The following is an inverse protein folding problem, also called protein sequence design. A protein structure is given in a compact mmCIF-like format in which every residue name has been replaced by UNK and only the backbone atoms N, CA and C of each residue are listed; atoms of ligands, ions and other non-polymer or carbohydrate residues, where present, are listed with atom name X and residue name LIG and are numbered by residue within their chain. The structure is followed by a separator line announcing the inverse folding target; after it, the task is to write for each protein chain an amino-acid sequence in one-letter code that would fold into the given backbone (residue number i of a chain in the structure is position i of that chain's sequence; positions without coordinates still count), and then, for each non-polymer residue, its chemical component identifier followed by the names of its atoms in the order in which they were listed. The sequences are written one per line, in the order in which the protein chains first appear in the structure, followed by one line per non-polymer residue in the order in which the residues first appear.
data_IF_296961147799
#
_entry.id   IF_296961147799
#
_cell.length_a   1.000
_cell.length_b   1.000
_cell.length_c   1.000
_cell.angle_alpha   90.00
_cell.angle_beta   90.00
_cell.angle_gamma   90.00
#
_symmetry.space_group_name_H-M   'P 1'
#
loop_
_entity.id
_entity.type
_entity.pdbx_description
1 polymer ?
#
# COMPACT_ATOMS: atom_id res chain seq x y z
N UNK A 1 23.82 -25.22 8.14
CA UNK A 1 23.92 -23.34 8.08
C UNK A 1 22.91 -23.75 7.00
N UNK A 2 22.30 -22.85 6.82
CA UNK A 2 21.06 -21.85 6.04
C UNK A 2 22.29 -21.01 5.21
N UNK A 3 21.87 -21.01 3.94
CA UNK A 3 22.82 -19.88 2.69
C UNK A 3 21.92 -19.51 2.03
N UNK A 4 22.24 -18.13 1.89
CA UNK A 4 21.24 -17.35 1.33
C UNK A 4 20.40 -17.26 0.37
N UNK A 5 20.82 -18.15 -0.56
CA UNK A 5 20.26 -18.57 -2.15
C UNK A 5 19.19 -20.36 -1.52
N UNK A 6 19.10 -20.33 -0.35
CA UNK A 6 17.83 -20.99 0.32
C UNK A 6 17.08 -20.29 0.88
N UNK A 7 17.14 -18.67 1.35
CA UNK A 7 16.72 -17.90 1.68
C UNK A 7 15.79 -17.35 0.60
N UNK A 8 16.15 -17.10 -0.57
CA UNK A 8 15.94 -16.72 -1.70
C UNK A 8 14.59 -17.64 -2.57
N UNK A 9 15.11 -19.33 -1.88
CA UNK A 9 14.43 -19.97 -2.65
C UNK A 9 13.02 -20.09 -2.29
N UNK A 10 13.43 -19.80 -0.72
CA UNK A 10 12.08 -19.58 0.26
C UNK A 10 10.99 -18.70 0.40
N UNK A 11 11.38 -17.79 0.26
CA UNK A 11 10.56 -16.14 -0.59
C UNK A 11 10.06 -16.96 -1.93
N UNK A 12 10.47 -16.93 -2.53
CA UNK A 12 10.43 -17.50 -4.05
C UNK A 12 9.12 -18.02 -4.12
N UNK A 13 9.09 -19.40 -3.30
CA UNK A 13 7.47 -20.41 -2.91
C UNK A 13 7.15 -19.90 -2.68
N UNK A 14 7.17 -18.77 -1.30
CA UNK A 14 6.16 -18.13 -0.51
C UNK A 14 5.42 -17.25 -1.49
N UNK A 15 6.24 -16.49 -2.39
CA UNK A 15 5.34 -15.52 -3.37
C UNK A 15 4.78 -16.57 -4.17
N UNK A 16 5.31 -17.59 -4.87
CA UNK A 16 4.61 -18.16 -6.05
C UNK A 16 3.22 -19.06 -5.23
N UNK A 17 3.09 -18.87 -4.19
CA UNK A 17 1.43 -19.31 -3.32
C UNK A 17 0.55 -17.75 -2.92
N UNK A 18 1.07 -16.83 -2.81
CA UNK A 18 0.73 -16.00 -2.67
C UNK A 18 -0.15 -15.36 -3.80
N UNK A 19 0.76 -15.24 -4.97
CA UNK A 19 0.24 -14.86 -5.83
C UNK A 19 -0.80 -15.01 -6.75
N UNK A 20 -1.50 -15.73 -6.24
CA UNK A 20 -2.94 -16.34 -7.21
C UNK A 20 -3.96 -15.40 -6.38
N UNK A 21 -3.90 -15.56 -4.65
CA UNK A 21 -4.84 -14.95 -3.79
C UNK A 21 -4.55 -13.34 -4.73
N UNK A 22 -3.86 -12.95 -4.53
CA UNK A 22 -3.79 -11.29 -5.22
C UNK A 22 -3.77 -10.95 -6.39
N UNK A 23 -4.06 -11.94 -7.27
CA UNK A 23 -4.24 -11.63 -8.25
C UNK A 23 -5.71 -11.61 -8.40
N UNK A 24 -6.74 -12.50 -7.64
CA UNK A 24 -7.62 -12.64 -7.50
C UNK A 24 -8.33 -11.20 -7.07
N UNK A 25 -7.58 -10.77 -5.71
CA UNK A 25 -7.76 -9.34 -5.10
C UNK A 25 -8.00 -8.53 -6.06
N UNK A 26 -6.95 -8.44 -6.70
CA UNK A 26 -6.51 -7.34 -7.78
C UNK A 26 -7.68 -6.98 -8.62
N UNK A 27 -8.16 -8.45 -9.27
CA UNK A 27 -9.74 -8.09 -10.21
C UNK A 27 -11.05 -7.96 -9.60
N UNK A 28 -10.92 -8.25 -8.02
CA UNK A 28 -11.64 -7.60 -7.42
C UNK A 28 -11.70 -5.67 -6.94
N UNK A 29 -10.16 -5.32 -7.33
CA UNK A 29 -9.87 -4.02 -6.28
C UNK A 29 -10.41 -3.71 -5.11
N UNK A 30 -10.25 -4.93 -4.42
CA UNK A 30 -10.49 -5.24 -3.45
C UNK A 30 -9.18 -4.54 -2.24
N UNK A 31 -8.68 -3.22 -1.88
CA UNK A 31 -7.02 -2.60 -1.83
C UNK A 31 -6.84 -3.15 -0.05
N UNK A 32 -8.20 -3.02 0.71
CA UNK A 32 -7.87 -3.50 2.18
C UNK A 32 -8.10 -4.59 2.39
N UNK A 33 -8.52 -6.17 1.88
CA UNK A 33 -7.97 -7.32 2.00
C UNK A 33 -6.91 -7.92 1.37
N UNK A 34 -6.18 -6.93 0.13
CA UNK A 34 -4.28 -7.03 -0.16
C UNK A 34 -3.97 -6.82 0.82
N UNK A 35 -3.95 -5.30 1.62
CA UNK A 35 -3.48 -5.34 2.57
C UNK A 35 -2.87 -5.90 3.97
N UNK A 36 -3.74 -6.30 4.30
CA UNK A 36 -3.90 -7.24 5.05
C UNK A 36 -3.54 -8.66 4.79
N UNK A 37 -3.31 -9.32 3.89
CA UNK A 37 -2.77 -10.58 3.28
C UNK A 37 -0.66 -9.65 2.90
N UNK A 38 -0.54 -8.71 2.38
CA UNK A 38 0.70 -7.92 2.35
C UNK A 38 1.20 -8.23 4.08
N UNK A 39 0.21 -7.45 4.98
CA UNK A 39 0.75 -7.67 6.46
C UNK A 39 1.06 -8.96 7.01
N UNK A 40 0.46 -10.06 6.77
CA UNK A 40 0.95 -11.07 7.33
C UNK A 40 1.79 -11.88 6.33
N UNK A 41 2.12 -11.95 5.03
CA UNK A 41 3.12 -12.63 4.38
C UNK A 41 4.17 -11.81 5.08
N UNK A 42 4.48 -10.22 5.46
CA UNK A 42 5.46 -9.61 5.88
C UNK A 42 5.83 -10.53 7.51
N UNK A 43 4.73 -10.35 7.97
CA UNK A 43 4.59 -11.03 9.18
C UNK A 43 5.38 -12.91 9.10
N UNK A 44 4.87 -13.68 8.05
CA UNK A 44 5.57 -14.78 8.13
C UNK A 44 6.94 -14.66 7.21
N UNK A 45 7.63 -13.55 6.58
CA UNK A 45 8.79 -13.54 6.36
C UNK A 45 9.69 -13.35 7.58
N UNK A 46 9.24 -12.48 7.87
CA UNK A 46 10.02 -11.96 9.68
C UNK A 46 9.94 -13.54 10.60
N UNK A 47 9.12 -14.33 10.87
CA UNK A 47 9.49 -15.44 11.11
C UNK A 47 9.99 -16.54 10.74
N UNK A 48 9.83 -16.47 9.59
CA UNK A 48 10.51 -17.58 8.74
C UNK A 48 12.28 -18.09 9.50
N UNK A 49 12.82 -17.06 9.59
CA UNK A 49 14.04 -17.15 9.95
C UNK A 49 15.01 -16.77 8.68
N UNK A 50 14.62 -15.82 7.67
CA UNK A 50 15.38 -15.26 6.67
C UNK A 50 16.54 -14.04 6.91
N UNK A 51 17.56 -13.72 6.50
CA UNK A 51 18.71 -13.27 6.92
C UNK A 51 18.17 -11.58 6.69
N UNK A 52 18.23 -11.37 8.16
CA UNK A 52 18.32 -9.63 7.89
C UNK A 52 18.93 -9.06 7.14
N UNK A 53 19.92 -9.23 6.11
CA UNK A 53 20.47 -8.88 5.59
C UNK A 53 19.63 -8.79 3.67
N UNK A 54 18.66 -9.60 3.57
CA UNK A 54 17.33 -9.06 2.67
C UNK A 54 16.43 -8.10 3.00
N UNK A 55 16.17 -8.59 4.35
CA UNK A 55 14.68 -7.91 4.93
C UNK A 55 14.60 -6.11 4.93
N UNK A 56 16.16 -5.79 5.63
CA UNK A 56 16.51 -4.33 5.37
C UNK A 56 16.38 -4.10 4.40
N UNK A 57 16.95 -4.47 3.22
CA UNK A 57 16.95 -3.55 2.39
C UNK A 57 15.44 -3.50 1.22
N UNK A 58 14.91 -4.74 1.69
CA UNK A 58 13.84 -4.72 0.63
C UNK A 58 12.59 -3.82 1.26
N UNK A 59 12.82 -3.85 2.65
CA UNK A 59 12.19 -3.01 3.80
C UNK A 59 12.23 -1.31 3.10
N UNK A 60 13.72 -0.87 3.53
CA UNK A 60 14.22 0.69 3.11
C UNK A 60 13.29 0.52 1.51
N UNK A 61 13.63 -0.20 0.49
CA UNK A 61 13.20 -0.10 -0.74
C UNK A 61 11.47 0.38 -0.79
N UNK A 62 11.06 -0.91 -0.38
CA UNK A 62 9.57 -0.51 -0.22
C UNK A 62 8.75 1.16 0.65
N UNK A 63 9.41 1.60 1.41
CA UNK A 63 9.24 2.78 2.19
C UNK A 63 9.57 3.96 1.46
N UNK A 64 10.83 3.71 1.08
CA UNK A 64 11.24 4.51 -0.05
C UNK A 64 10.73 4.86 -1.64
N UNK A 65 9.98 3.85 -1.74
CA UNK A 65 9.05 4.07 -3.26
C UNK A 65 7.78 4.53 -2.58
N UNK A 66 7.14 4.32 -1.63
CA UNK A 66 6.04 5.05 -0.84
C UNK A 66 6.15 6.30 -0.68
N UNK A 67 7.01 6.66 0.45
CA UNK A 67 7.47 8.38 0.10
C UNK A 67 8.23 9.30 -1.04
N UNK A 68 8.37 7.91 -2.05
CA UNK A 68 8.62 8.83 -3.73
C UNK A 68 7.23 9.14 -4.40
N UNK A 69 6.40 8.11 -4.21
CA UNK A 69 5.46 8.45 -5.03
C UNK A 69 4.44 9.53 -4.22
N UNK A 70 4.34 9.33 -2.54
CA UNK A 70 3.81 10.68 -1.99
C UNK A 70 4.51 12.02 -2.97
N UNK A 71 5.53 12.11 -2.83
CA UNK A 71 6.42 12.95 -2.79
C UNK A 71 5.95 13.64 -4.21
N UNK A 72 5.97 12.42 -5.04
CA UNK A 72 5.16 13.53 -6.36
C UNK A 72 3.84 13.63 -6.31
N UNK A 73 3.11 13.09 -5.55
CA UNK A 73 1.53 12.85 -5.94
C UNK A 73 1.16 14.63 -5.28
N UNK A 74 1.96 15.43 -4.50
CA UNK A 74 1.48 15.69 -3.74
C UNK A 74 2.15 17.30 -4.40
N UNK A 75 2.94 16.92 -5.17
CA UNK A 75 3.92 18.11 -6.41
C UNK A 75 2.65 18.29 -7.26
N UNK A 76 2.95 19.81 -7.78
CA UNK A 76 1.71 20.83 -8.22
C UNK A 76 1.58 20.41 -9.80
N UNK A 77 2.57 19.76 -10.17
CA UNK A 77 2.41 18.77 -11.69
C UNK A 77 2.06 17.19 -11.50
N UNK A 78 2.30 16.92 -10.43
CA UNK A 78 2.80 15.23 -10.11
C UNK A 78 1.06 14.37 -10.27
N UNK A 79 0.46 15.15 -9.73
CA UNK A 79 -1.58 14.95 -10.13
C UNK A 79 -1.74 14.58 -11.72
N UNK A 80 -1.62 15.73 -12.38
CA UNK A 80 -1.30 15.82 -14.25
C UNK A 80 -0.66 14.33 -14.96
N UNK A 81 0.94 14.62 -14.44
CA UNK A 81 1.51 13.14 -14.73
C UNK A 81 1.06 12.21 -14.57
N UNK A 82 0.46 11.44 -12.75
CA UNK A 82 0.36 10.10 -12.78
C UNK A 82 -1.32 9.82 -13.89
N UNK A 83 -2.00 10.85 -13.69
CA UNK A 83 -3.03 10.77 -14.77
C UNK A 83 -3.04 10.46 -15.93
N UNK A 84 -1.44 11.36 -16.57
CA UNK A 84 -1.20 11.44 -17.90
C UNK A 84 -0.50 9.31 -17.82
N UNK A 85 0.26 8.99 -16.69
CA UNK A 85 0.46 7.35 -17.08
C UNK A 85 -0.61 6.41 -16.61
N UNK A 86 -1.62 6.67 -16.69
CA UNK A 86 -2.85 6.02 -17.07
C UNK A 86 -3.56 5.84 -15.42
N UNK A 87 -3.38 6.43 -14.58
CA UNK A 87 -3.88 6.48 -13.12
C UNK A 87 -5.61 7.44 -13.27
N UNK A 88 -6.27 6.75 -13.02
CA UNK A 88 -8.10 7.36 -13.12
C UNK A 88 -8.10 8.25 -12.03
N UNK A 89 -8.82 8.83 -12.90
CA UNK A 89 -9.41 10.68 -11.79
C UNK A 89 -9.56 10.13 -10.87
N UNK A 90 -10.60 9.05 -10.78
CA UNK A 90 -11.18 8.89 -9.34
C UNK A 90 -10.53 8.09 -8.46
N UNK A 91 -9.24 7.79 -8.44
CA UNK A 91 -8.19 6.77 -7.97
C UNK A 91 -7.37 7.51 -7.04
N UNK A 92 -7.42 9.23 -7.78
CA UNK A 92 -6.48 10.11 -7.31
C UNK A 92 -7.34 11.04 -6.82
N UNK A 93 -8.72 10.99 -6.90
CA UNK A 93 -10.11 11.42 -5.69
C UNK A 93 -10.02 11.16 -4.88
N UNK A 94 -9.97 9.83 -4.23
CA UNK A 94 -9.96 8.99 -3.40
C UNK A 94 -8.92 9.34 -2.37
N UNK A 95 -7.82 9.24 -2.99
CA UNK A 95 -6.24 9.96 -2.22
C UNK A 95 -6.43 11.26 -1.79
N UNK A 96 -6.69 12.44 -2.49
CA UNK A 96 -7.09 13.68 -2.76
C UNK A 96 -8.03 13.81 -1.36
N UNK A 97 -9.56 13.23 -0.88
CA UNK A 97 -10.51 13.09 -0.37
C UNK A 97 -10.00 12.78 1.31
N UNK A 98 -8.99 11.42 1.52
CA UNK A 98 -8.42 11.59 2.91
C UNK A 98 -7.12 12.57 3.20
N UNK A 99 -6.66 12.82 2.20
CA UNK A 99 -5.49 14.20 2.18
C UNK A 99 -6.17 15.18 3.02
N UNK A 100 -7.16 15.59 2.59
CA UNK A 100 -8.13 16.61 2.64
C UNK A 100 -9.31 16.13 2.59
N UNK A 101 -9.77 15.37 4.33
CA UNK A 101 -11.18 15.50 4.16
C UNK A 101 -12.23 16.29 4.10
N UNK A 102 -11.86 17.41 4.68
CA UNK A 102 -12.88 19.09 5.13
C UNK A 102 -13.05 19.52 3.55
N UNK A 103 -12.58 19.36 2.90
CA UNK A 103 -12.85 20.17 1.02
C UNK A 103 -13.90 18.81 0.48
N UNK A 104 -13.63 17.98 0.88
CA UNK A 104 -14.87 16.63 0.03
C UNK A 104 -15.40 16.02 1.43
N UNK A 105 -15.81 16.81 2.34
CA UNK A 105 -16.71 16.17 2.86
C UNK A 105 -18.46 15.81 2.43
N UNK A 106 -18.52 16.74 1.51
CA UNK A 106 -20.26 16.65 0.75
C UNK A 106 -20.27 16.03 -0.21
N UNK A 107 -19.48 14.91 -0.79
CA UNK A 107 -19.69 13.70 -1.86
C UNK A 107 -18.86 12.50 -1.64
N UNK A 108 -17.97 12.30 -0.89
CA UNK A 108 -17.16 11.22 -0.86
C UNK A 108 -16.80 11.37 0.32
N UNK A 109 -16.44 11.76 1.33
CA UNK A 109 -15.85 11.54 3.27
C UNK A 109 -17.03 12.16 3.73
N UNK A 110 -18.23 12.37 3.76
CA UNK A 110 -19.29 12.60 4.85
C UNK A 110 -19.14 11.94 5.95
N UNK A 111 -18.64 10.52 5.96
CA UNK A 111 -18.84 9.64 7.14
C UNK A 111 -17.59 9.74 8.25
N UNK A 112 -16.27 10.24 7.20
CA UNK A 112 -15.04 10.03 7.78
C UNK A 112 -14.65 11.27 8.50
N UNK A 113 -15.30 12.36 7.90
CA UNK A 113 -15.30 13.84 8.56
C UNK A 113 -16.18 14.40 9.69
N UNK A 114 -17.53 13.76 9.59
CA UNK A 114 -18.44 13.79 10.70
C UNK A 114 -18.09 12.98 11.85
N UNK A 115 -16.81 11.27 11.70
CA UNK A 115 -16.47 10.38 12.69
C UNK A 115 -15.56 11.48 12.96
N UNK A 116 -14.64 12.78 12.51
CA UNK A 116 -13.19 13.05 13.28
C UNK A 116 -14.33 14.52 14.44
N UNK A 117 -15.51 15.21 13.27
CA UNK A 117 -15.86 15.96 14.26
C UNK A 117 -16.73 15.47 15.66
N UNK A 118 -17.18 14.11 15.68
CA UNK A 118 -18.45 13.42 16.69
C UNK A 118 -16.88 13.32 18.01
N UNK A 119 -15.90 12.85 17.63
CA UNK A 119 -14.61 12.82 18.53
C UNK A 119 -14.45 13.71 19.21
N UNK A 120 -14.23 15.09 18.45
CA UNK A 120 -14.01 16.61 19.03
C UNK A 120 -15.03 17.19 19.89
N UNK A 121 -16.26 16.76 19.42
CA UNK A 121 -17.16 17.30 20.26
C UNK A 121 -17.73 16.66 21.13
N UNK A 122 -17.15 15.93 21.90
CA UNK A 122 -17.18 14.96 23.18
C UNK A 122 -17.07 16.02 24.05
#
# INVERSE_FOLDING_TARGET
RRTIPLDFLLIGWMIAFTIPVLILLALQSDLGTALVFVAIFSGMVLLSGVSWKIIIPVFATGVTAVVGFMAIFISKDGRAFLHQIGMPTYQINRILAWLNPFDFAQTTTYQQAQGQIAIGSG
#
